data_IF_704751251062
#
_entry.id   IF_704751251062
#
_cell.length_a   1.000
_cell.length_b   1.000
_cell.length_c   1.000
_cell.angle_alpha   90.00
_cell.angle_beta   90.00
_cell.angle_gamma   90.00
#
_symmetry.space_group_name_H-M   'P 1'
#
loop_
_entity.id
_entity.type
_entity.pdbx_description
1 polymer ?
#
# COMPACT_ATOMS: atom_id res chain seq x y z
N UNK A 1 3.33 -18.00 25.01
CA UNK A 1 4.60 -17.34 26.30
C UNK A 1 4.92 -19.29 26.97
N UNK A 2 3.53 -19.23 27.92
CA UNK A 2 4.08 -20.61 28.68
C UNK A 2 4.67 -21.75 27.83
N UNK A 3 4.53 -22.05 26.50
CA UNK A 3 5.06 -23.09 25.71
C UNK A 3 6.54 -22.72 25.19
N UNK A 4 6.93 -21.82 25.21
CA UNK A 4 8.41 -21.23 25.05
C UNK A 4 9.22 -21.32 26.22
N UNK A 5 8.72 -20.98 27.44
CA UNK A 5 9.09 -20.83 28.33
C UNK A 5 9.65 -22.10 28.79
N UNK A 6 8.84 -23.67 28.65
CA UNK A 6 9.02 -24.76 28.62
C UNK A 6 10.28 -25.41 28.12
N UNK A 7 9.93 -24.79 26.49
CA UNK A 7 11.06 -25.05 25.98
C UNK A 7 13.30 -24.36 26.26
N UNK A 8 12.88 -23.32 26.45
CA UNK A 8 13.76 -22.56 27.30
C UNK A 8 14.17 -23.77 28.12
N UNK A 9 13.72 -23.98 29.18
CA UNK A 9 13.87 -25.04 30.57
C UNK A 9 14.34 -26.57 30.23
N UNK A 10 14.15 -26.88 29.13
CA UNK A 10 14.34 -28.21 28.48
C UNK A 10 15.88 -28.01 27.80
N UNK A 11 16.38 -26.85 27.23
CA UNK A 11 17.42 -26.91 26.76
C UNK A 11 18.39 -26.39 27.57
N UNK A 12 17.93 -25.95 28.94
CA UNK A 12 18.87 -25.46 29.95
C UNK A 12 19.62 -26.76 30.62
N UNK A 13 18.00 -27.43 30.90
CA UNK A 13 18.36 -28.43 31.20
C UNK A 13 19.08 -30.00 30.83
N UNK A 14 18.77 -29.73 29.42
CA UNK A 14 19.58 -30.40 28.22
C UNK A 14 21.65 -30.05 28.62
N UNK A 15 21.48 -28.72 28.66
CA UNK A 15 22.76 -28.18 28.70
C UNK A 15 23.15 -27.50 27.55
N UNK A 16 21.85 -27.33 26.68
CA UNK A 16 22.04 -26.40 25.07
C UNK A 16 21.53 -25.31 25.17
N UNK A 17 22.76 -25.30 25.36
CA UNK A 17 22.94 -22.98 25.62
C UNK A 17 22.51 -22.11 24.24
N UNK A 18 22.54 -23.00 23.09
CA UNK A 18 22.24 -22.91 21.62
C UNK A 18 20.67 -22.84 21.21
N UNK A 19 19.80 -23.47 22.26
CA UNK A 19 18.75 -23.71 21.82
C UNK A 19 18.12 -22.89 22.99
N UNK A 20 18.51 -22.69 24.11
CA UNK A 20 18.40 -21.91 24.97
C UNK A 20 18.16 -19.75 24.52
N UNK A 21 19.41 -19.87 23.73
CA UNK A 21 19.55 -18.39 23.02
C UNK A 21 18.04 -18.21 22.12
N UNK A 22 18.48 -19.71 21.09
CA UNK A 22 17.07 -19.20 20.20
C UNK A 22 15.96 -18.84 20.53
N UNK A 23 15.44 -19.64 21.88
CA UNK A 23 13.92 -19.92 22.32
C UNK A 23 14.13 -18.49 23.21
N UNK A 24 14.76 -18.00 23.46
CA UNK A 24 15.11 -16.15 23.99
C UNK A 24 14.90 -15.12 23.09
N UNK A 25 15.18 -15.28 21.86
CA UNK A 25 15.51 -14.51 20.91
C UNK A 25 13.77 -14.19 20.37
N UNK A 26 13.51 -15.83 20.08
CA UNK A 26 12.00 -15.63 19.77
C UNK A 26 11.04 -15.68 20.36
N UNK A 27 11.29 -15.33 22.00
CA UNK A 27 10.35 -14.94 22.49
C UNK A 27 10.24 -13.59 23.00
N UNK A 28 11.99 -12.64 22.49
CA UNK A 28 11.91 -11.10 22.60
C UNK A 28 11.59 -10.48 20.88
N UNK A 29 11.26 -11.47 19.97
CA UNK A 29 10.81 -11.17 18.51
C UNK A 29 9.35 -10.96 19.07
N UNK A 30 8.64 -12.18 18.99
CA UNK A 30 6.96 -12.41 19.82
C UNK A 30 6.69 -11.14 20.53
N UNK A 31 7.61 -10.68 21.24
CA UNK A 31 6.84 -9.56 22.15
C UNK A 31 7.41 -8.19 21.60
N UNK A 32 8.20 -8.14 20.37
CA UNK A 32 8.32 -6.83 19.72
C UNK A 32 7.43 -6.76 18.86
N UNK A 33 6.98 -7.75 18.63
CA UNK A 33 5.61 -7.84 17.20
C UNK A 33 4.34 -7.33 18.11
N UNK A 34 4.60 -7.98 18.89
CA UNK A 34 3.01 -7.69 19.96
C UNK A 34 3.23 -6.36 20.20
N UNK A 35 4.33 -5.92 20.36
CA UNK A 35 4.57 -4.08 20.44
C UNK A 35 4.41 -3.39 19.33
N UNK A 36 4.27 -3.78 18.61
CA UNK A 36 4.38 -3.42 16.74
C UNK A 36 5.82 -2.67 16.64
N UNK A 37 6.84 -3.17 17.16
CA UNK A 37 7.81 -2.67 17.49
C UNK A 37 8.87 -3.04 16.41
N UNK A 38 9.23 -2.18 15.04
CA UNK A 38 10.39 -2.73 14.21
C UNK A 38 11.44 -3.36 14.52
N UNK A 39 12.25 -4.29 14.01
CA UNK A 39 13.86 -4.44 13.94
C UNK A 39 14.77 -4.10 13.30
N UNK A 40 15.41 -2.69 13.91
CA UNK A 40 16.39 -2.18 13.17
C UNK A 40 17.68 -3.08 13.54
N UNK A 41 17.52 -4.18 14.23
CA UNK A 41 18.77 -5.41 13.75
C UNK A 41 18.83 -6.33 12.29
N UNK A 42 17.36 -5.62 11.43
CA UNK A 42 17.52 -6.85 10.31
C UNK A 42 16.72 -5.90 9.35
N UNK A 43 17.11 -4.76 8.70
CA UNK A 43 16.78 -3.35 8.00
C UNK A 43 16.24 -4.58 6.86
N UNK A 44 15.44 -3.95 6.04
CA UNK A 44 15.36 -4.69 4.50
C UNK A 44 16.09 -3.59 3.38
N UNK A 45 16.60 -4.53 2.99
CA UNK A 45 17.83 -3.40 1.36
C UNK A 45 16.27 -2.91 0.62
N UNK A 46 16.37 -1.82 0.40
CA UNK A 46 15.37 -0.65 -0.18
C UNK A 46 15.46 -1.27 -2.18
N UNK A 47 16.32 -1.72 -2.46
CA UNK A 47 17.12 -2.18 -3.76
C UNK A 47 17.08 -3.72 -3.86
N UNK A 48 16.83 -4.53 -3.22
CA UNK A 48 16.50 -5.58 -3.18
C UNK A 48 15.03 -5.91 -2.97
N UNK A 49 14.38 -5.10 -2.19
CA UNK A 49 13.13 -5.19 -1.87
C UNK A 49 12.18 -4.66 -2.84
N UNK A 50 12.88 -3.86 -3.68
CA UNK A 50 12.14 -3.36 -4.96
C UNK A 50 12.04 -3.99 -6.01
N UNK A 51 12.85 -4.91 -6.31
CA UNK A 51 13.51 -5.83 -7.27
C UNK A 51 12.33 -7.21 -7.31
N UNK A 52 12.61 -7.27 -5.72
CA UNK A 52 11.70 -8.21 -5.21
C UNK A 52 10.15 -8.32 -5.86
N UNK A 53 9.58 -7.41 -5.11
CA UNK A 53 8.55 -6.86 -5.27
C UNK A 53 7.93 -6.40 -6.49
N UNK A 54 8.74 -5.96 -7.72
CA UNK A 54 8.32 -6.22 -8.96
C UNK A 54 8.16 -7.33 -9.33
N UNK A 55 8.60 -8.60 -9.08
CA UNK A 55 8.47 -10.10 -9.53
C UNK A 55 7.09 -10.35 -9.08
N UNK A 56 6.54 -9.44 -8.48
CA UNK A 56 4.71 -10.12 -8.10
C UNK A 56 3.72 -9.74 -9.16
N UNK A 57 3.13 -11.05 -10.05
CA UNK A 57 2.35 -10.83 -11.36
C UNK A 57 1.73 -9.44 -10.87
N UNK A 58 1.56 -8.60 -12.58
CA UNK A 58 0.73 -7.50 -12.23
C UNK A 58 1.13 -6.26 -11.66
N UNK A 59 2.30 -6.26 -10.88
CA UNK A 59 3.11 -5.07 -10.32
C UNK A 59 3.80 -4.60 -11.59
N UNK A 60 3.28 -3.64 -12.40
CA UNK A 60 4.07 -2.84 -13.26
C UNK A 60 5.71 -1.88 -12.61
N UNK A 61 5.61 -1.26 -11.51
CA UNK A 61 6.54 -0.30 -11.08
C UNK A 61 6.50 -0.47 -9.84
N UNK A 62 7.67 -0.04 -8.85
CA UNK A 62 7.88 -0.19 -7.65
C UNK A 62 9.26 0.86 -7.32
N UNK A 63 8.21 2.05 -6.31
CA UNK A 63 9.03 2.81 -6.34
C UNK A 63 8.96 3.36 -4.39
N UNK A 64 10.83 3.56 -3.74
CA UNK A 64 10.65 3.85 -2.37
C UNK A 64 10.23 5.12 -2.49
N UNK A 65 8.89 5.65 -1.57
CA UNK A 65 8.78 6.94 -0.99
C UNK A 65 9.67 7.52 -0.27
N UNK A 66 9.81 6.78 0.85
CA UNK A 66 11.08 7.01 2.17
C UNK A 66 11.88 5.89 2.62
N UNK A 67 11.70 5.58 3.69
CA UNK A 67 12.30 4.58 4.63
C UNK A 67 11.74 3.51 4.83
N UNK A 68 10.05 3.74 4.83
CA UNK A 68 9.33 2.65 5.06
C UNK A 68 8.12 2.59 4.58
N UNK A 69 7.53 3.37 3.42
CA UNK A 69 6.76 3.80 2.71
C UNK A 69 7.08 3.02 1.44
N UNK A 70 6.90 1.86 0.92
CA UNK A 70 6.71 1.37 -0.38
C UNK A 70 5.71 1.54 -1.26
N UNK A 71 5.90 2.14 -2.15
CA UNK A 71 4.75 2.46 -3.36
C UNK A 71 4.41 1.51 -4.36
N UNK A 72 3.83 0.65 -5.39
CA UNK A 72 4.09 -0.51 -6.17
C UNK A 72 2.78 0.02 -7.33
N UNK A 73 3.18 0.41 -7.97
CA UNK A 73 2.12 0.72 -9.22
C UNK A 73 1.42 -0.89 -10.28
N UNK A 74 0.07 -1.15 -10.32
CA UNK A 74 -0.13 -2.24 -10.95
C UNK A 74 -0.74 -1.54 -12.16
N UNK A 75 -0.69 -3.09 -12.99
CA UNK A 75 -1.15 -2.40 -13.82
C UNK A 75 -2.37 -2.07 -15.08
N UNK A 76 -3.37 -3.42 -13.43
CA UNK A 76 -4.70 -3.22 -13.92
C UNK A 76 -5.34 -2.43 -12.75
N UNK A 77 -6.74 -2.06 -12.33
CA UNK A 77 -7.54 -1.72 -11.35
C UNK A 77 -8.13 -3.17 -10.52
N UNK A 78 -8.09 -4.38 -11.03
CA UNK A 78 -8.70 -5.21 -9.96
C UNK A 78 -7.09 -6.13 -9.52
N UNK A 79 -6.04 -5.75 -9.74
CA UNK A 79 -4.89 -6.08 -9.18
C UNK A 79 -4.47 -4.88 -7.91
N UNK A 80 -5.65 -4.01 -7.64
CA UNK A 80 -5.58 -2.87 -6.77
C UNK A 80 -5.70 -3.57 -5.51
N UNK A 81 -5.66 -4.84 -5.01
CA UNK A 81 -6.38 -5.98 -3.96
C UNK A 81 -4.98 -5.88 -2.60
N UNK A 82 -5.86 -6.38 -1.61
CA UNK A 82 -5.34 -7.23 -0.52
C UNK A 82 -4.01 -8.29 -0.51
N UNK A 83 -4.55 -9.38 -1.80
CA UNK A 83 -3.75 -10.45 -1.94
C UNK A 83 -2.91 -9.77 -2.30
N UNK A 84 -2.97 -8.52 -3.74
CA UNK A 84 -1.17 -8.24 -4.41
C UNK A 84 -0.53 -7.71 -2.97
N UNK A 85 -0.98 -7.21 -2.50
CA UNK A 85 -0.06 -6.65 -0.69
C UNK A 85 0.83 -8.00 -0.19
N UNK A 86 -0.56 -8.89 0.01
CA UNK A 86 0.21 -9.94 0.69
C UNK A 86 1.08 -10.81 -0.36
N UNK A 87 1.13 -10.58 -1.15
CA UNK A 87 1.84 -11.58 -2.53
C UNK A 87 3.35 -10.63 -2.21
N UNK A 88 3.42 -9.31 -2.25
CA UNK A 88 4.57 -8.57 -2.31
C UNK A 88 4.76 -8.58 -0.86
N UNK A 89 3.98 -8.45 0.06
CA UNK A 89 4.78 -8.83 1.75
C UNK A 89 5.44 -9.95 1.71
N UNK A 90 4.92 -11.58 0.96
CA UNK A 90 5.98 -12.17 0.68
C UNK A 90 6.75 -12.44 0.25
N UNK A 91 7.21 -11.63 -0.47
CA UNK A 91 8.49 -11.84 -1.19
C UNK A 91 9.61 -10.68 -0.52
N UNK A 92 9.10 -9.79 0.26
CA UNK A 92 9.77 -9.18 1.13
C UNK A 92 10.06 -9.73 2.45
N UNK A 93 9.56 -11.11 2.72
CA UNK A 93 10.35 -11.33 4.07
C UNK A 93 10.79 -11.83 4.59
N UNK A 94 11.66 -12.63 3.39
CA UNK A 94 13.00 -13.03 3.45
C UNK A 94 14.07 -12.28 3.73
N UNK A 95 13.73 -10.95 3.13
CA UNK A 95 14.91 -9.67 2.95
C UNK A 95 15.06 -8.93 4.19
N UNK A 96 14.47 -9.08 5.55
CA UNK A 96 14.46 -8.54 6.70
C UNK A 96 13.36 -8.06 7.41
N UNK A 97 13.04 -7.50 8.23
CA UNK A 97 11.66 -7.33 8.96
C UNK A 97 10.83 -6.33 7.93
N UNK A 98 10.29 -7.07 7.99
CA UNK A 98 8.24 -6.28 6.98
C UNK A 98 7.81 -5.64 8.50
N UNK A 99 7.90 -5.76 9.30
CA UNK A 99 6.65 -4.75 10.13
C UNK A 99 7.18 -3.48 9.84
N UNK A 100 8.51 -2.95 9.63
CA UNK A 100 9.31 -1.42 9.29
C UNK A 100 8.50 -0.86 7.92
N UNK A 101 8.01 -1.99 6.95
CA UNK A 101 7.61 -1.63 5.92
C UNK A 101 6.22 -1.50 5.57
N UNK A 102 5.45 -0.33 4.87
CA UNK A 102 3.96 -0.30 4.28
C UNK A 102 4.35 -0.32 2.94
N UNK A 103 3.05 -0.75 2.40
CA UNK A 103 3.15 -0.83 0.78
C UNK A 103 1.82 -0.22 0.43
N UNK A 104 1.63 0.46 -0.48
CA UNK A 104 0.95 1.01 -1.08
C UNK A 104 0.99 0.84 -2.53
N UNK A 105 -0.69 0.83 -2.97
CA UNK A 105 -1.29 -0.05 -4.04
C UNK A 105 -1.55 1.24 -4.72
N UNK A 106 -1.63 1.31 -6.11
CA UNK A 106 -2.52 2.40 -7.04
C UNK A 106 -2.22 1.24 -8.50
N UNK A 107 -3.68 2.26 -9.02
CA UNK A 107 -3.74 1.62 -10.38
C UNK A 107 -2.99 2.75 -11.73
N UNK A 108 -1.90 1.68 -12.53
CA UNK A 108 -1.88 2.72 -13.73
C UNK A 108 -2.89 3.43 -14.52
N UNK A 109 -3.75 2.84 -14.11
CA UNK A 109 -5.11 3.00 -15.88
C UNK A 109 -6.07 3.11 -15.17
N UNK A 110 -6.54 4.18 -13.88
CA UNK A 110 -7.65 4.66 -13.11
C UNK A 110 -7.99 5.77 -14.03
N UNK A 111 -9.23 5.46 -13.85
CA UNK A 111 -9.82 7.16 -15.16
C UNK A 111 -10.70 7.49 -14.37
N UNK A 112 -11.14 7.30 -13.06
CA UNK A 112 -12.29 7.73 -11.85
C UNK A 112 -11.53 7.83 -11.09
N UNK A 113 -11.82 8.94 -10.22
CA UNK A 113 -11.68 9.66 -8.75
C UNK A 113 -11.32 7.93 -8.20
N UNK A 114 -12.76 7.01 -7.36
CA UNK A 114 -12.58 5.98 -6.85
C UNK A 114 -11.68 4.98 -7.08
N UNK A 115 -11.34 4.57 -8.58
CA UNK A 115 -9.71 4.31 -8.98
C UNK A 115 -8.46 4.61 -8.65
N UNK A 116 -8.46 5.91 -8.03
CA UNK A 116 -7.12 6.61 -7.74
C UNK A 116 -7.09 6.43 -5.98
N UNK A 117 -8.44 5.83 -5.62
CA UNK A 117 -7.76 5.22 -3.57
C UNK A 117 -6.59 4.60 -3.88
N UNK A 118 -6.20 4.68 -2.74
CA UNK A 118 -4.47 3.87 -2.56
C UNK A 118 -4.99 3.05 -1.58
N UNK A 119 -4.41 1.60 -1.90
CA UNK A 119 -4.48 0.68 -0.72
C UNK A 119 -3.65 0.76 -0.19
N UNK A 120 -3.75 0.59 1.02
CA UNK A 120 -2.49 1.05 1.48
C UNK A 120 -2.30 0.15 3.30
N UNK A 121 -0.95 -1.31 3.48
CA UNK A 121 -1.14 -2.15 4.81
C UNK A 121 0.28 -1.98 4.79
N UNK A 122 0.28 -2.60 6.72
CA UNK A 122 1.76 -2.89 6.95
C UNK A 122 2.21 -4.20 6.39
N UNK A 123 2.83 -4.73 6.17
CA UNK A 123 3.43 -6.15 6.08
C UNK A 123 2.98 -7.34 7.07
N UNK A 124 3.53 -6.84 8.32
CA UNK A 124 2.86 -8.26 9.52
C UNK A 124 1.43 -7.65 9.87
N UNK A 125 1.40 -6.58 9.92
CA UNK A 125 -0.42 -6.20 10.89
C UNK A 125 -1.29 -6.42 9.70
N UNK A 126 -2.55 -5.76 10.79
CA UNK A 126 -4.11 -6.04 10.21
C UNK A 126 -4.25 -5.07 9.53
N UNK A 127 -5.13 -4.95 8.72
CA UNK A 127 -5.34 -3.40 7.85
C UNK A 127 -6.18 -2.72 8.88
N UNK A 128 -5.54 -1.40 8.16
CA UNK A 128 -4.95 -0.06 9.17
C UNK A 128 -4.45 0.19 10.17
N UNK A 129 -3.84 -1.03 10.43
CA UNK A 129 -2.68 -1.15 11.77
C UNK A 129 -1.41 -0.90 11.25
N UNK A 130 -0.97 -0.19 11.95
CA UNK A 130 1.00 0.27 12.15
C UNK A 130 1.88 0.22 12.93
N UNK A 131 3.16 -0.29 12.58
CA UNK A 131 4.38 -0.25 13.65
C UNK A 131 4.24 1.01 14.22
N UNK A 132 4.45 0.96 16.12
CA UNK A 132 4.72 1.83 16.59
C UNK A 132 5.73 3.23 16.10
N UNK A 133 5.49 4.50 15.89
CA UNK A 133 6.43 5.48 16.02
C UNK A 133 6.27 5.32 14.13
N UNK A 134 5.28 4.98 13.42
CA UNK A 134 5.46 5.01 11.64
C UNK A 134 4.64 6.15 12.13
N UNK A 135 4.96 7.05 11.02
CA UNK A 135 4.25 8.38 10.27
C UNK A 135 3.07 8.19 9.62
N UNK A 136 2.23 8.54 9.27
CA UNK A 136 0.95 8.15 8.80
C UNK A 136 1.45 8.94 7.46
N UNK A 137 1.73 8.36 6.32
CA UNK A 137 1.71 8.95 4.85
C UNK A 137 0.27 8.34 4.61
N UNK A 138 -0.06 9.18 3.86
CA UNK A 138 -2.03 9.32 2.83
C UNK A 138 -0.77 9.79 1.55
N UNK A 139 -0.78 8.85 0.69
CA UNK A 139 -0.02 8.71 -0.24
C UNK A 139 -1.32 8.89 -1.77
N UNK A 140 -2.55 8.76 -1.56
CA UNK A 140 -4.05 9.43 -1.90
C UNK A 140 -3.33 10.29 -3.20
N UNK A 141 -3.49 10.64 -4.51
CA UNK A 141 -3.77 11.36 -5.39
C UNK A 141 -4.38 12.31 -5.01
N UNK A 142 -5.41 12.30 -4.90
CA UNK A 142 -6.90 13.03 -4.82
C UNK A 142 -7.24 13.11 -3.33
N UNK A 143 -7.48 14.11 -2.19
CA UNK A 143 -8.18 13.81 -1.59
C UNK A 143 -9.56 13.49 -1.55
N UNK A 144 -9.97 13.05 -0.11
CA UNK A 144 -11.09 12.10 -0.30
C UNK A 144 -12.35 13.41 -0.51
N UNK A 145 -12.05 14.38 0.04
CA UNK A 145 -13.22 15.70 -0.25
C UNK A 145 -12.83 16.18 -1.83
N UNK A 146 -11.83 16.21 -2.89
CA UNK A 146 -11.77 16.48 -4.10
C UNK A 146 -12.64 15.42 -4.79
N UNK A 147 -12.41 14.02 -4.69
CA UNK A 147 -12.71 12.78 -5.01
C UNK A 147 -14.50 13.15 -4.81
N UNK A 148 -14.44 13.33 -3.89
CA UNK A 148 -16.24 13.79 -3.42
C UNK A 148 -16.95 14.53 -4.33
N UNK A 149 -16.31 15.93 -4.54
CA UNK A 149 -16.55 16.85 -5.53
C UNK A 149 -16.27 16.52 -7.06
N UNK A 150 -15.50 15.91 -7.47
CA UNK A 150 -15.17 15.23 -8.44
C UNK A 150 -16.35 14.22 -8.64
N UNK A 151 -16.74 13.15 -8.43
CA UNK A 151 -18.12 12.29 -8.39
C UNK A 151 -19.23 13.09 -8.15
N UNK A 152 -19.59 14.18 -7.50
CA UNK A 152 -20.64 15.13 -7.47
C UNK A 152 -20.78 15.82 -8.76
N UNK A 153 -19.45 16.24 -9.37
CA UNK A 153 -19.36 17.29 -10.97
C UNK A 153 -19.64 16.25 -12.28
N UNK A 154 -18.92 15.04 -12.07
CA UNK A 154 -19.19 13.81 -13.04
C UNK A 154 -20.54 13.58 -12.98
N UNK A 155 -21.52 13.07 -11.99
CA UNK A 155 -22.84 12.52 -12.17
C UNK A 155 -23.45 13.83 -12.95
N UNK A 156 -23.68 15.42 -12.43
CA UNK A 156 -24.23 16.44 -12.57
C UNK A 156 -23.72 16.65 -13.94
N UNK A 157 -22.85 16.48 -14.47
CA UNK A 157 -22.35 16.29 -15.98
C UNK A 157 -23.39 16.11 -16.89
N UNK A 158 -24.09 14.75 -16.62
CA UNK A 158 -23.78 13.53 -17.18
C UNK A 158 -25.88 13.85 -17.93
N UNK A 159 -26.60 14.78 -17.51
CA UNK A 159 -27.98 14.70 -17.58
C UNK A 159 -26.93 15.14 -19.69
N UNK A 160 -27.22 14.75 -20.26
CA UNK A 160 -27.38 14.89 -21.34
C UNK A 160 -28.09 16.08 -22.22
N UNK A 161 -29.14 16.39 -21.36
CA UNK A 161 -29.98 17.72 -21.52
C UNK A 161 -29.47 18.62 -21.49
N UNK A 162 -28.00 18.89 -20.52
CA UNK A 162 -27.38 20.30 -20.46
C UNK A 162 -26.22 20.54 -20.94
N UNK A 163 -25.47 19.23 -21.59
CA UNK A 163 -24.64 18.72 -22.79
C UNK A 163 -25.51 19.57 -24.33
N UNK A 164 -26.32 19.17 -24.24
CA UNK A 164 -26.91 19.36 -25.82
C UNK A 164 -27.17 20.72 -25.67
N UNK A 165 -27.95 21.71 -24.55
CA UNK A 165 -28.44 22.71 -24.48
C UNK A 165 -26.76 23.37 -24.67
N UNK A 166 -25.68 23.42 -24.85
CA UNK A 166 -24.26 24.14 -24.38
C UNK A 166 -23.62 23.72 -26.15
N UNK A 167 -23.52 22.82 -26.63
CA UNK A 167 -23.36 22.32 -27.58
C UNK A 167 -24.58 23.19 -28.77
N UNK A 168 -25.90 23.33 -28.57
CA UNK A 168 -26.78 24.22 -29.43
C UNK A 168 -26.10 25.50 -29.28
N UNK A 169 -25.54 26.25 -27.96
CA UNK A 169 -25.61 27.42 -27.90
C UNK A 169 -24.41 27.66 -28.42
N UNK A 170 -23.09 27.15 -28.41
CA UNK A 170 -22.26 26.83 -29.27
C UNK A 170 -21.81 26.82 -30.78
N UNK A 171 -23.27 26.29 -31.20
CA UNK A 171 -23.24 26.01 -32.28
C UNK A 171 -23.76 27.41 -32.95
N UNK A 172 -25.14 28.20 -32.24
CA UNK A 172 -25.43 29.74 -32.35
C UNK A 172 -24.29 30.42 -32.67
N UNK A 173 -23.80 30.67 -31.56
CA UNK A 173 -22.08 31.79 -31.84
C UNK A 173 -21.38 31.41 -32.43
N UNK A 174 -21.21 29.86 -33.36
CA UNK A 174 -20.55 29.72 -34.76
C UNK A 174 -21.10 30.51 -35.70
N UNK A 175 -22.56 30.03 -36.08
CA UNK A 175 -22.89 31.40 -36.76
C UNK A 175 -23.40 32.25 -36.92
N UNK A 176 -23.55 32.83 -35.98
CA UNK A 176 -23.52 34.88 -35.69
C UNK A 176 -22.15 35.09 -35.44
N UNK A 177 -21.13 34.18 -35.70
CA UNK A 177 -19.39 34.89 -35.51
C UNK A 177 -18.86 35.11 -36.85
N UNK A 178 -20.02 34.42 -37.64
CA UNK A 178 -19.05 33.78 -39.27
C UNK A 178 -19.46 34.60 -40.19
N UNK A 179 -18.64 36.06 -40.38
CA UNK A 179 -18.95 36.96 -41.26
C UNK A 179 -19.19 36.51 -42.85
N UNK A 180 -19.95 36.49 -43.36
CA UNK A 180 -20.46 36.14 -45.14
C UNK A 180 -19.48 36.73 -45.87
N UNK A 181 -18.76 36.05 -46.48
CA UNK A 181 -18.01 36.18 -47.79
C UNK A 181 -18.29 35.50 -48.99
#
# INVERSE_FOLDING_TARGET
MAARVAKIRAHAVMGDQEGVRREADAMQDDLRRSMKLPDAGRPIDREAARVAAKRVPGVHSVVWVDRSNLLALVDHNEQRTMETVDAICRELDPLGDTLAVVVHLQSRVARTGDELETVSRNCQLAEGDRALLQERRQLDVLSPEIRAEHAAQQHGGQSGVASERKANDAARLIESSTPEM
#
